data_IF_951622163000
#
_entry.id   IF_951622163000
#
_cell.length_a   1.000
_cell.length_b   1.000
_cell.length_c   1.000
_cell.angle_alpha   90.00
_cell.angle_beta   90.00
_cell.angle_gamma   90.00
#
_symmetry.space_group_name_H-M   'P 1'
#
loop_
_entity.id
_entity.type
_entity.pdbx_description
1 polymer ?
#
# COMPACT_ATOMS: atom_id res chain seq x y z
N UNK A 1 26.59 10.69 -6.26
CA UNK A 1 26.43 9.48 -6.19
C UNK A 1 26.50 8.43 -5.32
N UNK A 2 25.33 8.07 -4.81
CA UNK A 2 24.57 7.50 -3.32
C UNK A 2 25.26 6.47 -3.48
N UNK A 3 26.67 6.16 -2.27
CA UNK A 3 27.20 4.80 -1.78
C UNK A 3 26.47 4.53 -0.18
N UNK A 4 25.93 3.02 -0.34
CA UNK A 4 25.53 2.70 0.31
C UNK A 4 26.46 1.12 0.70
N UNK A 5 26.59 1.71 2.56
CA UNK A 5 27.42 0.31 2.55
C UNK A 5 26.62 -1.07 2.93
N UNK A 6 26.92 -1.92 2.06
CA UNK A 6 25.93 -3.32 2.18
C UNK A 6 27.05 -4.46 3.41
N UNK A 7 26.26 -4.97 4.21
CA UNK A 7 26.56 -6.04 4.94
C UNK A 7 26.85 -6.91 4.04
N UNK A 8 27.93 -8.05 4.58
CA UNK A 8 28.51 -8.83 3.76
C UNK A 8 27.91 -9.69 2.93
N UNK A 9 26.83 -9.82 3.76
CA UNK A 9 25.39 -11.55 3.70
C UNK A 9 24.32 -10.61 2.64
N UNK A 10 24.03 -9.46 2.81
CA UNK A 10 23.36 -8.77 1.78
C UNK A 10 23.88 -8.42 0.15
N UNK A 11 25.15 -8.08 0.81
CA UNK A 11 25.75 -7.54 -0.47
C UNK A 11 25.72 -9.33 -1.19
N UNK A 12 26.33 -10.59 -1.29
CA UNK A 12 26.61 -11.44 -1.98
C UNK A 12 25.07 -12.19 -2.11
N UNK A 13 23.84 -11.76 -0.98
CA UNK A 13 22.65 -12.41 -2.35
C UNK A 13 22.57 -10.79 -3.43
N UNK A 14 22.45 -9.72 -2.96
CA UNK A 14 22.50 -9.17 -4.44
C UNK A 14 23.15 -9.55 -5.22
N UNK A 15 24.44 -9.95 -5.37
CA UNK A 15 25.21 -10.64 -6.35
C UNK A 15 24.59 -11.49 -7.09
N UNK A 16 24.08 -12.52 -6.47
CA UNK A 16 23.71 -13.95 -7.09
C UNK A 16 22.42 -13.67 -7.76
N UNK A 17 21.48 -12.56 -7.13
CA UNK A 17 20.48 -12.27 -8.13
C UNK A 17 20.49 -11.78 -8.93
N UNK A 18 21.88 -10.63 -8.80
CA UNK A 18 22.31 -9.83 -10.14
C UNK A 18 22.43 -10.87 -11.49
N UNK A 19 23.43 -12.02 -11.05
CA UNK A 19 23.58 -13.12 -11.95
C UNK A 19 22.74 -13.77 -12.40
N UNK A 20 22.17 -14.24 -11.90
CA UNK A 20 20.42 -14.82 -12.01
C UNK A 20 19.59 -14.39 -12.96
N UNK A 21 19.25 -13.22 -12.89
CA UNK A 21 18.52 -12.16 -13.73
C UNK A 21 19.21 -11.44 -14.97
N UNK A 22 20.46 -11.52 -14.88
CA UNK A 22 21.42 -11.01 -16.14
C UNK A 22 20.91 -9.14 -15.79
N UNK A 23 21.27 -8.75 -14.63
CA UNK A 23 21.16 -7.21 -14.50
C UNK A 23 22.08 -7.41 -13.45
N UNK A 24 22.33 -5.71 -13.83
CA UNK A 24 23.73 -5.25 -13.08
C UNK A 24 22.92 -5.23 -11.61
N UNK A 25 23.99 -4.96 -10.21
CA UNK A 25 23.55 -5.17 -8.55
C UNK A 25 22.52 -3.39 -8.24
N UNK A 26 23.27 -2.30 -9.36
CA UNK A 26 22.69 -1.07 -9.64
C UNK A 26 21.31 -1.24 -9.99
N UNK A 27 20.66 -2.20 -10.90
CA UNK A 27 19.61 -2.05 -11.56
C UNK A 27 18.62 -2.52 -10.48
N UNK A 28 18.72 -3.39 -9.81
CA UNK A 28 18.06 -4.34 -8.05
C UNK A 28 18.25 -3.06 -7.51
N UNK A 29 19.22 -2.32 -6.77
CA UNK A 29 19.11 -1.36 -5.86
C UNK A 29 17.89 -0.18 -6.17
N UNK A 30 18.20 0.27 -7.41
CA UNK A 30 17.05 0.88 -7.75
C UNK A 30 15.87 0.58 -7.75
N UNK A 31 15.83 -0.47 -8.26
CA UNK A 31 13.82 -1.19 -7.98
C UNK A 31 13.96 -1.51 -6.46
N UNK A 32 14.74 -2.03 -5.74
CA UNK A 32 14.33 -2.19 -4.41
C UNK A 32 13.98 -0.59 -3.57
N UNK A 33 14.98 0.40 -4.28
CA UNK A 33 15.06 1.93 -3.47
C UNK A 33 13.32 2.53 -3.64
N UNK A 34 13.22 2.25 -4.81
CA UNK A 34 11.66 2.83 -5.71
C UNK A 34 10.44 1.88 -5.01
N UNK A 35 10.41 0.62 -4.73
CA UNK A 35 9.56 0.32 -4.17
C UNK A 35 9.23 0.32 -2.77
N UNK A 36 10.18 0.60 -2.00
CA UNK A 36 10.51 0.67 -0.79
C UNK A 36 9.82 2.46 -0.62
N UNK A 37 10.29 3.45 -1.07
CA UNK A 37 9.94 4.53 -1.29
C UNK A 37 8.29 4.25 -1.89
N UNK A 38 7.79 3.58 -2.54
CA UNK A 38 6.38 3.67 -2.55
C UNK A 38 5.51 3.27 -1.83
N UNK A 39 6.04 2.09 -1.23
CA UNK A 39 5.48 1.79 0.08
C UNK A 39 5.23 2.57 1.10
N UNK A 40 6.42 3.57 1.23
CA UNK A 40 6.31 4.02 2.69
C UNK A 40 5.59 5.68 2.68
N UNK A 41 5.66 5.34 1.09
CA UNK A 41 4.83 6.88 0.70
C UNK A 41 3.17 6.76 0.78
N UNK A 42 2.67 5.44 0.40
CA UNK A 42 1.61 4.77 0.56
C UNK A 42 1.12 4.48 1.82
N UNK A 43 2.01 4.29 3.04
CA UNK A 43 1.60 4.34 4.26
C UNK A 43 1.04 5.11 4.79
N UNK A 44 2.32 6.28 4.85
CA UNK A 44 2.12 7.48 4.76
C UNK A 44 0.40 7.94 4.91
N UNK A 45 0.58 7.91 3.02
CA UNK A 45 -1.17 8.37 2.96
C UNK A 45 -2.29 7.28 3.85
N UNK A 46 -1.90 6.20 3.78
CA UNK A 46 -3.20 5.37 4.62
C UNK A 46 -3.18 6.27 6.27
N UNK A 47 -2.40 6.30 6.64
CA UNK A 47 -2.43 7.02 8.01
C UNK A 47 -2.74 8.34 8.08
N UNK A 48 -2.26 9.18 7.16
CA UNK A 48 -2.91 10.44 7.39
C UNK A 48 -4.23 10.55 6.89
N UNK A 49 -4.99 9.80 5.99
CA UNK A 49 -6.81 9.65 5.31
C UNK A 49 -7.33 9.22 6.68
N UNK A 50 -6.72 7.97 7.36
CA UNK A 50 -7.13 7.29 8.53
C UNK A 50 -7.70 8.58 9.93
N UNK A 51 -6.21 9.45 9.56
CA UNK A 51 -6.19 10.27 10.84
C UNK A 51 -7.24 11.28 10.16
N UNK A 52 -7.50 11.88 9.22
CA UNK A 52 -8.65 12.90 8.98
C UNK A 52 -10.16 12.24 9.09
N UNK A 53 -10.14 10.55 8.37
CA UNK A 53 -11.37 9.89 8.48
C UNK A 53 -11.68 10.12 10.36
N UNK A 54 -11.03 10.04 11.25
CA UNK A 54 -11.01 9.83 12.66
C UNK A 54 -11.20 11.37 12.98
N UNK A 55 -11.00 12.45 12.95
CA UNK A 55 -11.29 13.67 13.26
C UNK A 55 -12.41 14.10 12.54
N UNK A 56 -12.74 14.10 11.80
CA UNK A 56 -14.10 14.34 11.12
C UNK A 56 -15.62 13.08 11.52
N UNK A 57 -15.00 11.84 12.39
CA UNK A 57 -15.85 11.33 12.93
C UNK A 57 -15.82 11.60 14.74
N UNK A 58 -14.91 12.18 14.76
CA UNK A 58 -15.03 12.60 16.06
C UNK A 58 -15.84 13.84 16.38
N UNK A 59 -15.68 14.79 15.24
CA UNK A 59 -16.46 16.12 15.19
C UNK A 59 -18.14 16.08 15.18
N UNK A 60 -18.85 14.97 13.92
CA UNK A 60 -20.08 14.82 13.67
C UNK A 60 -20.55 13.76 13.69
N UNK A 61 -20.28 12.71 14.05
CA UNK A 61 -20.23 10.96 14.12
C UNK A 61 -20.76 10.17 13.06
N UNK A 62 -20.59 10.69 11.90
CA UNK A 62 -21.44 10.90 11.04
C UNK A 62 -20.31 9.36 10.27
N UNK A 63 -20.73 8.30 10.43
CA UNK A 63 -20.55 6.86 9.44
C UNK A 63 -20.98 5.86 9.06
N UNK A 64 -21.00 5.52 7.95
CA UNK A 64 -21.97 4.49 7.74
C UNK A 64 -21.97 3.14 8.14
N UNK A 65 -23.61 2.77 8.32
CA UNK A 65 -23.71 1.60 9.15
C UNK A 65 -23.20 0.77 8.56
N UNK A 66 -22.63 -0.50 9.25
CA UNK A 66 -22.58 -2.16 9.42
C UNK A 66 -23.51 -2.36 8.18
N UNK A 67 -24.87 -2.55 8.52
CA UNK A 67 -25.77 -3.02 8.05
C UNK A 67 -25.91 -2.86 6.33
N UNK A 68 -25.82 -1.16 6.26
CA UNK A 68 -25.82 -1.00 5.30
C UNK A 68 -24.80 -1.35 4.48
N UNK A 69 -23.78 -1.70 4.78
CA UNK A 69 -22.19 -1.98 3.83
C UNK A 69 -22.56 -3.42 3.87
N UNK A 70 -23.35 -4.34 4.44
CA UNK A 70 -23.13 -5.66 4.11
C UNK A 70 -25.00 -5.90 3.23
N UNK A 71 -25.95 -5.14 3.51
CA UNK A 71 -27.10 -5.40 2.62
C UNK A 71 -26.28 -4.76 1.09
N UNK A 72 -25.74 -3.94 0.74
CA UNK A 72 -24.93 -3.38 -0.42
C UNK A 72 -24.25 -4.59 -0.98
N UNK A 73 -22.98 -5.00 -0.39
CA UNK A 73 -21.96 -5.98 -0.21
C UNK A 73 -23.01 -7.31 -0.99
N UNK A 74 -24.17 -7.63 -0.17
CA UNK A 74 -24.76 -9.08 -0.40
C UNK A 74 -25.70 -8.89 -1.64
N UNK A 75 -25.18 -7.86 -2.10
CA UNK A 75 -26.67 -7.35 -3.68
C UNK A 75 -25.55 -7.47 -5.19
N UNK A 76 -24.50 -7.40 -4.80
CA UNK A 76 -23.18 -7.99 -5.76
C UNK A 76 -23.26 -9.14 -6.47
N UNK A 77 -23.47 -8.77 -7.77
CA UNK A 77 -23.21 -10.29 -8.72
C UNK A 77 -24.95 -10.59 -8.66
N UNK A 78 -26.15 -9.74 -8.20
CA UNK A 78 -27.22 -10.18 -8.32
C UNK A 78 -28.06 -9.38 -9.49
N UNK A 79 -29.35 -9.65 -10.21
CA UNK A 79 -29.82 -8.89 -10.55
C UNK A 79 -30.38 -7.02 -10.11
N UNK A 80 -30.37 -7.71 -8.95
CA UNK A 80 -30.53 -6.68 -7.73
C UNK A 80 -29.60 -5.26 -7.14
N UNK A 81 -28.42 -5.65 -7.81
CA UNK A 81 -27.01 -4.43 -7.30
C UNK A 81 -27.18 -3.01 -6.89
N UNK A 82 -27.15 -3.11 -5.56
CA UNK A 82 -27.58 -1.86 -5.11
C UNK A 82 -26.52 -0.63 -4.82
N UNK A 83 -26.64 0.66 -4.87
CA UNK A 83 -25.50 1.63 -5.04
C UNK A 83 -25.32 1.65 -3.84
N UNK A 84 -23.52 2.08 -3.64
CA UNK A 84 -22.89 2.25 -2.83
C UNK A 84 -23.52 3.09 -1.43
N UNK A 85 -23.81 2.91 -0.41
CA UNK A 85 -24.14 3.43 0.38
C UNK A 85 -23.03 4.72 0.53
N UNK A 86 -23.66 6.02 1.12
CA UNK A 86 -22.83 7.00 1.14
C UNK A 86 -22.97 7.57 3.01
N UNK A 87 -22.15 8.45 3.75
CA UNK A 87 -22.63 9.02 4.35
C UNK A 87 -23.46 10.30 4.43
#
# INVERSE_FOLDING_TARGET
>A
MLGVRLEAELESRLTALAERTHRSKSHHAKVALARYIEQEEAKEKADRESLIRWEAYKENGECISNKSVINWLDSWGTDQEKSCPEK
#
